data_IF_641286772359
#
_entry.id   IF_641286772359
#
_cell.length_a   1.000
_cell.length_b   1.000
_cell.length_c   1.000
_cell.angle_alpha   90.00
_cell.angle_beta   90.00
_cell.angle_gamma   90.00
#
_symmetry.space_group_name_H-M   'P 1'
#
loop_
_entity.id
_entity.type
_entity.pdbx_description
1 polymer ?
#
# COMPACT_ATOMS: atom_id res chain seq x y z
N UNK A 1 20.42 -16.51 -15.05
CA UNK A 1 20.58 -16.30 -14.16
C UNK A 1 19.35 -16.17 -13.60
N UNK A 2 19.49 -16.31 -12.04
CA UNK A 2 18.01 -16.48 -11.10
C UNK A 2 18.14 -15.09 -10.74
N UNK A 3 16.96 -14.73 -10.86
CA UNK A 3 16.57 -13.38 -10.54
C UNK A 3 16.38 -13.21 -8.89
N UNK A 4 17.13 -13.03 -8.15
CA UNK A 4 16.78 -12.80 -6.71
C UNK A 4 15.89 -11.88 -5.85
N UNK A 5 15.19 -12.11 -5.13
CA UNK A 5 14.20 -11.44 -4.24
C UNK A 5 14.77 -10.38 -3.35
N UNK A 6 15.14 -9.36 -3.35
CA UNK A 6 15.87 -8.91 -2.69
C UNK A 6 14.88 -8.05 -1.49
N UNK A 7 13.53 -7.67 -1.76
CA UNK A 7 12.65 -7.41 -0.99
C UNK A 7 10.92 -7.61 -1.45
N UNK A 8 10.23 -8.41 -0.37
CA UNK A 8 8.91 -8.36 -1.25
C UNK A 8 8.09 -8.02 0.01
N UNK A 9 6.68 -7.31 -0.41
CA UNK A 9 5.54 -6.60 0.54
C UNK A 9 4.27 -5.87 -0.09
N UNK A 10 3.59 -6.07 1.30
CA UNK A 10 2.11 -5.21 1.04
C UNK A 10 2.15 -3.92 0.94
N UNK A 11 1.06 -2.92 0.80
CA UNK A 11 1.42 -1.49 1.49
C UNK A 11 0.99 -1.98 2.97
N UNK A 12 1.45 -0.91 3.51
CA UNK A 12 1.22 -1.21 5.39
C UNK A 12 -0.35 -0.93 5.32
N UNK A 13 -0.24 -1.68 6.56
CA UNK A 13 -2.00 -0.72 6.73
C UNK A 13 -2.23 -0.06 7.43
N UNK A 14 -1.49 0.79 7.91
CA UNK A 14 -1.64 2.68 8.17
C UNK A 14 -1.96 3.40 6.97
N UNK A 15 -1.67 2.76 5.48
CA UNK A 15 -2.09 3.64 4.58
C UNK A 15 -3.74 3.73 4.42
N UNK A 16 -4.27 2.39 4.74
CA UNK A 16 -5.58 2.26 5.40
C UNK A 16 -6.40 2.56 6.29
N UNK A 17 -5.76 3.46 7.16
CA UNK A 17 -6.44 3.84 9.00
C UNK A 17 -7.58 4.84 8.54
N UNK A 18 -7.31 5.55 7.56
CA UNK A 18 -8.49 6.29 7.66
C UNK A 18 -9.92 5.23 7.33
N UNK A 19 -9.78 4.37 6.38
CA UNK A 19 -10.95 3.35 6.09
C UNK A 19 -11.40 2.80 7.61
N UNK A 20 -10.39 2.09 8.45
CA UNK A 20 -10.34 1.49 9.63
C UNK A 20 -10.93 2.62 10.75
N UNK A 21 -10.85 3.91 10.81
CA UNK A 21 -11.60 4.67 11.53
C UNK A 21 -12.54 4.90 10.79
N UNK A 22 -13.30 4.95 9.88
CA UNK A 22 -14.30 5.13 9.12
C UNK A 22 -15.22 3.88 9.84
N UNK A 23 -14.93 2.64 9.43
CA UNK A 23 -15.24 1.26 10.25
C UNK A 23 -15.90 1.32 11.51
N UNK A 24 -14.53 1.86 12.10
CA UNK A 24 -14.70 1.94 13.80
C UNK A 24 -16.36 2.99 13.96
N UNK A 25 -15.58 4.23 13.74
CA UNK A 25 -17.07 5.57 14.29
C UNK A 25 -18.34 4.71 13.76
N UNK A 26 -18.22 3.76 12.55
CA UNK A 26 -19.84 3.25 11.72
C UNK A 26 -20.74 2.08 12.48
N UNK A 27 -19.57 1.40 12.72
CA UNK A 27 -19.84 0.62 14.07
C UNK A 27 -19.87 0.99 15.51
N UNK A 28 -19.67 2.08 16.14
CA UNK A 28 -20.23 2.67 16.89
C UNK A 28 -21.28 3.06 16.83
N UNK A 29 -22.01 3.81 16.03
CA UNK A 29 -22.58 4.49 15.84
C UNK A 29 -23.77 3.10 15.35
N UNK A 30 -23.66 2.45 15.32
CA UNK A 30 -25.12 1.11 15.15
C UNK A 30 -25.30 0.24 16.84
N UNK A 31 -23.90 0.28 17.40
CA UNK A 31 -23.94 -0.54 18.86
C UNK A 31 -25.20 0.96 19.49
N UNK A 32 -24.57 2.29 19.04
CA UNK A 32 -25.64 2.61 19.95
C UNK A 32 -26.66 3.35 19.85
N UNK A 33 -27.20 3.08 18.46
CA UNK A 33 -28.74 2.73 18.13
C UNK A 33 -28.84 1.51 18.39
N UNK A 34 -28.70 0.84 18.51
CA UNK A 34 -29.10 -0.59 19.31
C UNK A 34 -29.19 -0.74 20.73
N UNK A 35 -28.23 0.19 21.48
CA UNK A 35 -28.38 0.27 22.85
C UNK A 35 -30.05 1.35 23.33
N UNK A 36 -30.12 2.23 22.05
CA UNK A 36 -31.47 3.20 22.66
C UNK A 36 -32.49 2.13 22.19
N UNK A 37 -32.59 1.18 21.52
CA UNK A 37 -33.96 0.08 20.97
C UNK A 37 -34.22 0.99 19.51
N UNK A 38 -33.52 1.46 19.00
CA UNK A 38 -34.00 2.12 17.87
C UNK A 38 -34.07 1.06 17.01
N UNK A 39 -34.35 1.24 15.80
CA UNK A 39 -33.98 0.78 14.13
C UNK A 39 -33.13 0.86 13.37
N UNK A 40 -32.99 0.49 12.84
CA UNK A 40 -31.75 0.63 11.83
C UNK A 40 -30.13 0.41 11.79
N UNK A 41 -30.04 -0.05 13.16
CA UNK A 41 -28.74 -0.78 14.06
C UNK A 41 -27.59 -1.42 12.49
N UNK A 42 -28.35 -2.57 12.01
CA UNK A 42 -28.17 -3.52 10.98
C UNK A 42 -27.57 -2.91 10.39
N UNK A 43 -27.95 -1.56 9.45
CA UNK A 43 -27.46 -1.43 8.60
C UNK A 43 -26.04 -0.47 8.78
N UNK A 44 -25.76 0.02 9.72
CA UNK A 44 -24.75 0.68 10.28
C UNK A 44 -23.56 -0.26 10.56
N UNK A 45 -23.91 -1.98 11.37
CA UNK A 45 -23.23 -2.96 11.44
C UNK A 45 -22.58 -3.45 9.84
N UNK A 46 -23.78 -3.60 9.03
CA UNK A 46 -22.95 -4.15 7.69
C UNK A 46 -22.17 -3.37 7.25
N UNK A 47 -22.81 -2.09 6.92
CA UNK A 47 -21.62 -0.90 6.73
C UNK A 47 -20.09 -1.30 7.05
N UNK A 48 -20.27 -1.11 8.23
CA UNK A 48 -18.75 -1.38 9.05
C UNK A 48 -18.61 -2.35 8.75
N UNK A 49 -18.78 -3.84 8.73
CA UNK A 49 -18.07 -5.04 8.04
C UNK A 49 -18.21 -4.85 6.74
N UNK A 50 -18.21 -4.40 5.93
CA UNK A 50 -18.26 -4.08 4.66
C UNK A 50 -16.90 -3.24 4.18
N UNK A 51 -17.03 -2.09 5.44
CA UNK A 51 -15.69 -1.52 5.07
C UNK A 51 -14.77 -1.96 5.66
N UNK A 52 -14.46 -2.95 6.41
CA UNK A 52 -13.12 -3.68 6.97
C UNK A 52 -12.93 -4.14 6.10
N UNK A 53 -13.72 -5.29 5.30
CA UNK A 53 -13.64 -5.97 3.54
C UNK A 53 -12.99 -5.76 2.82
N UNK A 54 -13.43 -4.61 2.28
CA UNK A 54 -13.35 -3.80 1.46
C UNK A 54 -11.60 -3.21 1.57
N UNK A 55 -11.18 -2.96 2.83
CA UNK A 55 -9.61 -1.88 3.13
C UNK A 55 -9.20 -3.67 3.10
N UNK A 56 -9.45 -4.36 3.42
CA UNK A 56 -8.49 -5.67 3.71
C UNK A 56 -8.22 -6.29 2.61
N UNK A 57 -9.06 -6.08 1.40
CA UNK A 57 -8.79 -6.22 0.31
C UNK A 57 -8.21 -5.52 -1.08
N UNK A 58 -8.39 -4.17 -0.65
CA UNK A 58 -7.69 -2.92 -1.08
C UNK A 58 -6.03 -3.51 -1.01
N UNK A 59 -5.93 -3.60 0.78
CA UNK A 59 -4.45 -4.14 1.16
C UNK A 59 -3.71 -5.01 0.10
N UNK A 60 -4.57 -6.09 -0.37
CA UNK A 60 -4.15 -7.26 -0.61
C UNK A 60 -3.88 -7.38 -1.77
N UNK A 61 -4.48 -5.93 -2.54
CA UNK A 61 -4.51 -6.29 -4.24
C UNK A 61 -3.04 -5.66 -4.54
N UNK A 62 -2.78 -5.54 -4.07
CA UNK A 62 -1.18 -4.75 -4.79
C UNK A 62 0.10 -5.20 -3.94
N UNK A 63 1.26 -6.07 -4.55
CA UNK A 63 2.09 -6.47 -3.96
C UNK A 63 3.10 -6.15 -4.69
N UNK A 64 4.34 -5.35 -4.14
CA UNK A 64 5.88 -4.61 -4.12
C UNK A 64 6.44 -5.81 -4.39
N UNK A 65 7.65 -6.18 -5.45
CA UNK A 65 8.79 -7.06 -5.52
C UNK A 65 9.85 -5.84 -5.97
N UNK A 66 11.18 -6.10 -5.20
CA UNK A 66 12.21 -5.81 -5.91
C UNK A 66 13.15 -7.05 -5.97
N UNK A 67 13.24 -7.09 -7.22
CA UNK A 67 14.11 -8.11 -7.45
C UNK A 67 15.49 -7.59 -7.96
N UNK A 68 16.80 -8.39 -7.92
CA UNK A 68 17.85 -8.02 -8.69
C UNK A 68 18.15 -6.69 -9.97
N UNK A 69 17.23 -7.56 -10.67
CA UNK A 69 17.14 -6.54 -12.06
C UNK A 69 15.95 -6.01 -12.54
N UNK A 70 15.13 -5.86 -11.31
CA UNK A 70 13.96 -4.91 -12.03
C UNK A 70 13.05 -4.90 -10.49
N UNK A 71 12.33 -3.55 -10.59
CA UNK A 71 11.16 -3.14 -9.53
C UNK A 71 9.99 -3.56 -10.13
N UNK A 72 8.94 -4.20 -9.31
CA UNK A 72 7.85 -5.00 -10.08
C UNK A 72 6.38 -4.77 -9.21
N UNK A 73 5.44 -4.18 -9.35
CA UNK A 73 3.99 -4.28 -9.22
C UNK A 73 3.32 -5.39 -9.63
N UNK A 74 2.65 -5.91 -8.72
CA UNK A 74 1.70 -7.60 -8.83
C UNK A 74 0.49 -7.04 -8.58
N UNK A 75 0.00 -7.65 -8.90
CA UNK A 75 -1.68 -7.89 -8.59
C UNK A 75 -1.51 -9.18 -7.56
N UNK A 76 -1.96 -8.95 -6.32
CA UNK A 76 -1.40 -10.08 -5.22
C UNK A 76 -2.77 -11.03 -5.44
N UNK A 77 -4.15 -11.13 -6.04
CA UNK A 77 -4.76 -12.19 -6.24
C UNK A 77 -4.47 -12.90 -7.50
N UNK A 78 -3.94 -12.54 -8.80
CA UNK A 78 -4.06 -13.02 -9.81
C UNK A 78 -2.16 -13.41 -10.16
N UNK A 79 -1.03 -12.46 -9.56
CA UNK A 79 -0.03 -12.93 -9.34
C UNK A 79 0.68 -12.39 -10.95
N UNK A 80 -0.33 -11.50 -11.58
CA UNK A 80 0.10 -10.75 -12.92
C UNK A 80 0.91 -9.91 -12.50
N UNK A 81 1.83 -9.34 -13.30
CA UNK A 81 2.46 -8.19 -12.84
C UNK A 81 1.84 -6.87 -13.73
N UNK A 82 1.74 -6.18 -12.95
CA UNK A 82 0.50 -4.89 -13.43
C UNK A 82 1.88 -3.54 -13.95
N UNK A 83 3.16 -3.50 -13.23
CA UNK A 83 3.85 -2.19 -13.75
C UNK A 83 5.31 -3.18 -13.00
N UNK A 84 6.38 -2.86 -14.37
CA UNK A 84 7.66 -3.39 -14.33
C UNK A 84 8.48 -2.08 -14.67
N UNK A 85 9.65 -1.72 -14.18
CA UNK A 85 10.76 -1.14 -14.39
C UNK A 85 12.09 -2.04 -13.98
N UNK A 86 13.08 -1.89 -14.68
CA UNK A 86 14.05 -2.19 -14.89
C UNK A 86 15.47 -1.40 -14.06
N UNK A 87 16.21 -2.12 -13.53
CA UNK A 87 16.87 -1.03 -11.79
C UNK A 87 17.72 -0.15 -12.79
N UNK A 88 18.23 -0.66 -14.88
CA UNK A 88 19.13 -0.06 -15.29
C UNK A 88 18.20 1.02 -15.61
N UNK A 89 16.79 1.15 -15.99
CA UNK A 89 16.36 2.57 -16.26
C UNK A 89 15.49 3.33 -15.44
N UNK A 90 15.86 2.77 -14.21
CA UNK A 90 15.49 4.00 -12.83
C UNK A 90 16.86 5.19 -13.13
N UNK A 91 15.92 6.79 -13.72
CA UNK A 91 17.03 7.71 -13.59
C UNK A 91 16.57 8.11 -12.59
N UNK A 92 15.68 8.25 -11.41
CA UNK A 92 15.71 8.41 -9.90
C UNK A 92 14.66 8.21 -8.97
N UNK A 93 14.84 8.38 -8.26
CA UNK A 93 13.79 7.67 -6.80
C UNK A 93 14.01 8.77 -6.16
N UNK A 94 12.53 9.12 -5.50
CA UNK A 94 11.54 9.97 -4.87
C UNK A 94 11.19 9.64 -3.57
N UNK A 95 11.41 9.78 -2.35
CA UNK A 95 10.81 9.26 -1.37
C UNK A 95 9.77 10.65 -0.82
N UNK A 96 8.65 10.47 -1.13
CA UNK A 96 7.33 11.69 -0.56
C UNK A 96 6.46 10.71 0.95
N UNK A 97 6.65 11.63 1.82
CA UNK A 97 6.03 11.06 3.08
C UNK A 97 5.81 12.53 3.68
N UNK A 98 4.43 12.37 3.86
CA UNK A 98 3.78 13.72 4.32
C UNK A 98 3.76 13.70 6.10
N UNK A 99 3.32 14.48 6.96
CA UNK A 99 3.96 14.67 8.13
C UNK A 99 3.12 13.73 9.02
N UNK A 100 2.13 13.40 8.82
CA UNK A 100 1.38 11.76 9.61
C UNK A 100 1.69 10.61 9.04
N UNK A 101 2.05 10.48 7.81
CA UNK A 101 3.43 9.19 7.38
C UNK A 101 4.80 9.01 7.89
N UNK A 102 5.06 10.32 7.85
CA UNK A 102 6.23 10.42 8.92
C UNK A 102 6.06 10.00 10.48
N UNK A 103 5.40 10.08 11.17
CA UNK A 103 4.82 9.83 12.47
C UNK A 103 4.71 8.28 12.65
N UNK A 104 4.03 8.16 11.30
CA UNK A 104 4.00 6.22 11.17
C UNK A 104 5.13 5.62 10.68
N UNK A 105 5.89 6.13 10.28
CA UNK A 105 7.09 5.75 9.33
C UNK A 105 6.55 4.82 8.01
N UNK A 106 5.81 5.42 7.85
CA UNK A 106 5.14 5.34 6.31
C UNK A 106 5.70 6.33 5.14
N UNK A 107 5.93 5.70 3.84
CA UNK A 107 5.81 6.70 2.41
C UNK A 107 5.90 6.29 1.68
N UNK A 108 5.89 7.15 0.13
CA UNK A 108 6.03 6.57 -0.70
C UNK A 108 6.75 6.85 -1.37
N UNK A 109 7.65 5.50 -2.15
CA UNK A 109 8.84 5.84 -3.27
C UNK A 109 8.33 5.85 -4.79
N UNK A 110 9.22 7.02 -5.43
CA UNK A 110 8.53 6.70 -6.33
C UNK A 110 9.45 6.53 -7.14
N UNK A 111 9.22 6.10 -8.01
CA UNK A 111 10.85 5.22 -9.07
C UNK A 111 10.67 6.23 -10.44
N UNK A 112 10.86 7.30 -10.97
CA UNK A 112 11.06 7.82 -12.44
C UNK A 112 12.04 6.28 -13.46
N UNK A 113 11.58 6.70 -14.70
CA UNK A 113 11.78 5.71 -15.30
C UNK A 113 12.84 6.45 -16.67
N UNK A 114 13.90 6.34 -16.94
CA UNK A 114 14.75 6.77 -17.89
C UNK A 114 14.09 7.46 -19.68
N UNK A 115 12.89 6.06 -19.74
CA UNK A 115 12.07 6.30 -20.76
C UNK A 115 10.63 6.99 -20.50
N UNK A 116 10.32 7.45 -21.31
CA UNK A 116 8.93 8.35 -20.99
C UNK A 116 7.62 7.28 -20.34
N UNK A 117 8.01 6.53 -19.74
CA UNK A 117 7.18 5.22 -19.15
C UNK A 117 6.40 6.17 -17.51
N UNK A 118 5.12 6.16 -17.59
CA UNK A 118 4.65 6.10 -16.07
C UNK A 118 5.62 6.02 -14.96
N UNK A 119 5.87 6.91 -13.98
CA UNK A 119 6.47 6.11 -12.74
C UNK A 119 6.09 5.61 -12.07
N UNK A 120 6.55 4.73 -11.41
CA UNK A 120 6.10 3.50 -10.71
C UNK A 120 6.30 4.02 -9.22
N UNK A 121 5.05 4.29 -8.23
CA UNK A 121 4.63 4.36 -7.47
C UNK A 121 4.62 3.27 -5.99
N UNK A 122 5.43 2.97 -5.42
CA UNK A 122 5.16 2.36 -4.40
C UNK A 122 5.00 2.72 -3.09
N UNK A 123 3.60 2.64 -3.38
CA UNK A 123 2.68 3.32 -1.89
C UNK A 123 2.51 2.68 -0.28
N UNK A 124 2.54 3.53 -0.03
CA UNK A 124 2.50 2.57 2.21
C UNK A 124 3.43 1.76 2.32
N UNK A 125 4.68 1.66 2.08
CA UNK A 125 6.03 1.28 2.77
C UNK A 125 6.51 1.53 3.95
N UNK A 126 6.44 0.89 4.26
CA UNK A 126 7.19 0.72 5.90
C UNK A 126 8.80 0.84 5.54
N UNK A 127 9.14 1.73 6.67
CA UNK A 127 10.41 1.91 6.77
C UNK A 127 10.78 2.39 4.86
N UNK A 128 10.36 3.04 4.82
CA UNK A 128 10.54 3.88 3.16
C UNK A 128 12.24 4.09 2.92
N UNK A 129 12.95 4.76 3.80
CA UNK A 129 14.59 5.28 3.59
C UNK A 129 15.22 4.32 2.73
N UNK A 130 15.04 2.67 4.32
CA UNK A 130 15.61 1.16 4.36
C UNK A 130 15.46 1.24 2.94
N UNK A 131 14.41 0.92 2.05
CA UNK A 131 13.60 0.54 0.73
C UNK A 131 14.46 1.09 -0.46
N UNK A 132 14.53 2.33 -0.11
CA UNK A 132 15.49 3.57 -1.03
C UNK A 132 16.92 3.19 -0.84
N UNK A 133 17.10 3.08 -0.01
CA UNK A 133 18.71 3.04 0.62
C UNK A 133 19.24 1.53 -0.39
N UNK A 134 18.64 0.56 0.15
CA UNK A 134 18.55 -0.85 -0.85
C UNK A 134 18.60 -0.90 -2.38
N UNK A 135 17.57 -0.02 -2.47
CA UNK A 135 17.20 0.12 -3.82
C UNK A 135 18.30 1.17 -5.09
N UNK A 136 18.55 2.34 -4.59
CA UNK A 136 20.16 3.21 -4.82
C UNK A 136 21.44 2.17 -4.61
N UNK A 137 21.37 1.06 -3.56
CA UNK A 137 22.41 0.07 -3.88
C UNK A 137 22.68 -0.92 -5.07
N UNK A 138 21.40 -1.36 -5.31
CA UNK A 138 21.34 -2.02 -6.52
C UNK A 138 21.34 -1.34 -7.90
N UNK A 139 21.51 0.07 -7.73
CA UNK A 139 21.64 0.95 -9.49
C UNK A 139 23.30 0.59 -9.64
N UNK A 140 23.48 0.40 -10.77
CA UNK A 140 24.56 0.43 -11.44
C UNK A 140 25.67 1.69 -11.88
#
# INVERSE_FOLDING_TARGET
MHDRIIWQGYPAWSKFAWLYLVSVAAGARGLRILWQGATGWESWLAGALALLVCAACLRRWAQYLIISTRVVMRNGYTGKDIQTIKIEDIAEITLSQGPIARFFNIGTLVVHSKSDSSPLLLQGLRDPEIIKTRLEACRP
#
